data_IF_161934494203
#
_entry.id   IF_161934494203
#
_cell.length_a   1.000
_cell.length_b   1.000
_cell.length_c   1.000
_cell.angle_alpha   90.00
_cell.angle_beta   90.00
_cell.angle_gamma   90.00
#
_symmetry.space_group_name_H-M   'P 1'
#
loop_
_entity.id
_entity.type
_entity.pdbx_description
1 polymer ?
#
# COMPACT_ATOMS: atom_id res chain seq x y z
N UNK A 1 -8.09 7.63 3.48
CA UNK A 1 -7.43 6.25 3.49
C UNK A 1 -7.05 5.65 2.44
N UNK A 2 -5.40 5.60 1.94
CA UNK A 2 -4.97 5.12 0.34
C UNK A 2 -4.85 3.49 1.14
N UNK A 3 -5.50 2.89 0.19
CA UNK A 3 -4.95 0.87 0.19
C UNK A 3 -4.37 1.21 -1.20
N UNK A 4 -3.03 1.52 -1.31
CA UNK A 4 -1.93 1.08 -2.44
C UNK A 4 -1.82 0.23 -3.16
N UNK A 5 -2.02 -1.27 -3.42
CA UNK A 5 -2.45 -2.38 -3.25
C UNK A 5 -3.83 -3.33 -3.42
N UNK A 6 -4.81 -2.73 -3.74
CA UNK A 6 -6.78 -2.35 -3.40
C UNK A 6 -7.03 -4.23 -3.67
N UNK A 7 -6.05 -5.10 -4.99
CA UNK A 7 -6.84 -6.24 -4.96
C UNK A 7 -8.40 -6.06 -5.65
N UNK A 8 -9.11 -6.62 -4.96
CA UNK A 8 -10.86 -6.43 -4.93
C UNK A 8 -11.17 -5.77 -4.52
N UNK A 9 -10.24 -5.16 -3.29
CA UNK A 9 -11.41 -4.25 -2.79
C UNK A 9 -11.76 -4.36 -1.21
N UNK A 10 -11.13 -5.40 -0.34
CA UNK A 10 -11.58 -6.48 0.70
C UNK A 10 -11.14 -4.98 2.01
N UNK A 11 -10.25 -4.39 2.16
CA UNK A 11 -9.76 -3.47 2.96
C UNK A 11 -10.63 -2.13 2.60
N UNK A 12 -10.73 -1.80 1.68
CA UNK A 12 -11.34 -0.86 1.14
C UNK A 12 -12.54 -0.74 1.67
N UNK A 13 -13.19 -1.82 1.20
CA UNK A 13 -14.86 -1.89 1.48
C UNK A 13 -15.11 -2.09 3.26
N UNK A 14 -14.39 -2.59 4.03
CA UNK A 14 -14.09 -2.53 5.41
C UNK A 14 -13.95 -0.88 6.00
N UNK A 15 -12.97 -0.39 5.44
CA UNK A 15 -12.21 0.84 5.75
C UNK A 15 -14.38 1.76 5.81
N UNK A 16 -14.49 1.98 4.16
CA UNK A 16 -16.04 2.60 3.72
C UNK A 16 -16.85 2.18 4.87
N UNK A 17 -17.37 0.93 4.95
CA UNK A 17 -18.47 0.69 5.94
C UNK A 17 -17.99 1.26 7.63
N UNK A 18 -16.45 2.50 7.74
CA UNK A 18 -16.49 2.42 8.99
C UNK A 18 -16.65 4.38 8.22
N UNK A 19 -16.51 4.46 7.51
CA UNK A 19 -17.03 6.07 6.94
C UNK A 19 -15.52 6.94 6.34
N UNK A 20 -14.60 6.51 6.09
CA UNK A 20 -13.20 6.22 5.49
C UNK A 20 -13.72 7.16 4.24
N UNK A 21 -13.33 8.38 3.90
CA UNK A 21 -12.95 8.75 2.16
C UNK A 21 -12.15 7.77 1.73
N UNK A 22 -12.13 7.63 0.94
CA UNK A 22 -11.53 5.99 0.26
C UNK A 22 -10.52 7.05 -1.35
N UNK A 23 -9.00 6.39 -1.24
CA UNK A 23 -8.47 6.66 -2.74
C UNK A 23 -7.63 5.29 -2.75
N UNK A 24 -7.56 4.27 -4.00
CA UNK A 24 -7.55 2.88 -4.31
C UNK A 24 -6.19 3.06 -5.36
N UNK A 25 -5.37 2.05 -5.13
CA UNK A 25 -4.44 1.62 -6.50
C UNK A 25 -4.50 0.81 -6.36
N UNK A 26 -4.20 0.29 -7.98
CA UNK A 26 -4.43 -1.27 -8.25
C UNK A 26 -3.84 -1.31 -9.61
N UNK A 27 -2.54 -1.89 -9.88
CA UNK A 27 -2.22 -2.61 -10.97
C UNK A 27 -2.61 -3.10 -12.04
N UNK A 28 -3.29 -4.10 -11.34
CA UNK A 28 -4.06 -5.18 -12.63
C UNK A 28 -5.30 -4.74 -13.35
N UNK A 29 -5.31 -4.50 -14.69
CA UNK A 29 -6.46 -4.07 -14.97
C UNK A 29 -7.71 -4.56 -14.69
N UNK A 30 -7.84 -5.72 -14.46
CA UNK A 30 -9.39 -6.82 -14.42
C UNK A 30 -9.75 -6.40 -12.76
N UNK A 31 -8.61 -6.32 -12.10
CA UNK A 31 -8.92 -5.94 -10.22
C UNK A 31 -9.53 -4.33 -10.35
N UNK A 32 -9.06 -3.23 -11.42
CA UNK A 32 -8.98 -2.52 -11.48
C UNK A 32 -10.76 -2.02 -11.79
N UNK A 33 -10.74 -3.02 -13.09
CA UNK A 33 -12.97 -2.81 -13.38
C UNK A 33 -13.29 -3.06 -12.29
N UNK A 34 -13.13 -4.48 -11.38
CA UNK A 34 -14.05 -4.49 -10.14
C UNK A 34 -13.66 -3.67 -9.36
N UNK A 35 -12.90 -3.12 -9.07
CA UNK A 35 -13.45 -1.68 -7.83
C UNK A 35 -13.28 -0.52 -8.69
N UNK A 36 -13.91 -0.39 -10.04
CA UNK A 36 -14.30 0.90 -10.84
C UNK A 36 -16.02 0.74 -10.08
N UNK A 37 -16.51 -0.92 -10.57
CA UNK A 37 -18.23 -0.54 -10.35
C UNK A 37 -18.33 -1.09 -8.73
N UNK A 38 -17.26 -1.42 -7.93
CA UNK A 38 -17.74 -1.46 -6.54
C UNK A 38 -17.68 0.11 -5.73
N UNK A 39 -16.77 0.97 -6.26
CA UNK A 39 -16.64 2.16 -5.78
C UNK A 39 -16.70 3.30 -6.39
N UNK A 40 -17.69 3.14 -6.76
CA UNK A 40 -17.80 4.45 -8.09
C UNK A 40 -17.81 5.86 -7.68
N UNK A 41 -16.78 6.81 -8.14
CA UNK A 41 -16.29 8.19 -7.81
C UNK A 41 -15.08 8.26 -6.67
N UNK A 42 -14.91 6.99 -6.32
CA UNK A 42 -13.60 7.25 -5.34
C UNK A 42 -12.27 7.10 -6.14
N UNK A 43 -11.16 7.91 -6.45
CA UNK A 43 -10.19 8.21 -6.87
C UNK A 43 -9.50 6.26 -6.82
N UNK A 44 -9.21 5.97 -8.04
CA UNK A 44 -8.15 4.76 -8.15
C UNK A 44 -7.43 5.06 -9.40
N UNK A 45 -6.27 4.98 -8.75
CA UNK A 45 -4.51 4.93 -9.77
C UNK A 45 -4.70 3.43 -9.82
N UNK A 46 -3.25 3.38 -10.99
CA UNK A 46 -2.92 1.99 -11.84
C UNK A 46 -1.10 2.05 -11.70
N UNK A 47 -0.79 2.59 -10.70
CA UNK A 47 0.56 2.41 -10.84
C UNK A 47 1.32 1.28 -9.64
N UNK A 48 2.30 1.26 -9.87
CA UNK A 48 3.30 0.37 -9.13
C UNK A 48 3.20 1.13 -7.43
N UNK A 49 3.23 0.19 -6.82
CA UNK A 49 2.94 0.99 -5.41
C UNK A 49 4.31 1.18 -4.56
N UNK A 50 5.76 0.36 -4.96
CA UNK A 50 6.79 0.96 -4.69
C UNK A 50 7.03 2.29 -5.17
N UNK A 51 6.47 2.31 -6.24
CA UNK A 51 6.61 4.00 -6.71
C UNK A 51 5.53 5.32 -6.07
N UNK A 52 4.71 4.79 -5.39
CA UNK A 52 3.41 5.46 -5.20
C UNK A 52 3.26 6.60 -4.67
N UNK A 53 4.62 7.17 -3.39
CA UNK A 53 5.04 8.89 -3.42
C UNK A 53 5.34 9.41 -4.73
N UNK A 54 6.15 8.99 -5.31
CA UNK A 54 6.08 9.39 -6.60
C UNK A 54 4.86 10.29 -7.57
N UNK A 55 4.29 9.06 -7.82
CA UNK A 55 3.15 9.08 -8.55
C UNK A 55 2.02 10.08 -8.27
N UNK A 56 1.65 10.17 -6.64
CA UNK A 56 1.19 10.38 -6.47
C UNK A 56 1.21 12.22 -5.47
N UNK A 57 2.73 12.13 -5.82
CA UNK A 57 3.09 13.59 -5.36
C UNK A 57 2.14 14.89 -6.00
N UNK A 58 1.99 15.65 -5.37
CA UNK A 58 0.82 16.88 -6.05
C UNK A 58 -0.14 16.58 -6.08
N UNK A 59 -0.78 15.17 -6.07
CA UNK A 59 -1.89 14.71 -6.10
C UNK A 59 -2.83 14.68 -5.10
N UNK A 60 -1.74 14.08 -4.04
CA UNK A 60 -3.14 13.77 -2.76
C UNK A 60 -2.13 13.26 -1.78
N UNK A 61 -2.64 13.50 -0.31
CA UNK A 61 -2.05 13.05 0.52
C UNK A 61 -3.06 12.40 2.30
N UNK A 62 -2.80 11.05 2.03
CA UNK A 62 -3.74 10.09 2.86
C UNK A 62 -3.08 10.55 4.22
N UNK A 63 -4.20 10.77 5.04
CA UNK A 63 -3.64 10.35 6.79
C UNK A 63 -3.51 8.87 7.10
N UNK A 64 -4.08 8.13 6.66
CA UNK A 64 -4.37 6.73 6.54
C UNK A 64 -3.77 5.88 5.81
N UNK A 65 -2.75 4.92 5.29
CA UNK A 65 -2.88 3.56 4.20
C UNK A 65 -3.14 3.00 5.37
N UNK A 66 -3.83 1.94 4.56
CA UNK A 66 -4.24 0.62 4.60
C UNK A 66 -3.50 -0.75 3.79
N UNK A 67 -2.78 -1.68 3.80
CA UNK A 67 -2.01 -2.09 3.02
C UNK A 67 -2.02 -3.38 3.29
N UNK A 68 -2.06 -4.55 2.20
CA UNK A 68 -2.31 -6.14 2.44
C UNK A 68 -0.79 -5.76 1.34
N UNK A 69 0.77 -5.96 1.03
CA UNK A 69 1.61 -5.33 0.25
C UNK A 69 1.53 -6.95 -0.44
N UNK A 70 1.95 -7.35 -1.79
CA UNK A 70 1.88 -8.67 -2.40
C UNK A 70 3.72 -9.61 -1.57
N UNK A 71 3.52 -10.55 -1.16
CA UNK A 71 4.72 -10.99 -0.06
C UNK A 71 5.46 -11.60 -0.92
N UNK A 72 5.76 -11.45 -2.59
CA UNK A 72 6.81 -12.47 -3.20
C UNK A 72 6.77 -11.62 -4.65
N UNK A 73 5.68 -10.93 -5.32
CA UNK A 73 5.61 -10.81 -6.87
C UNK A 73 6.23 -9.39 -6.56
N UNK A 74 6.99 -8.83 -7.23
CA UNK A 74 7.26 -7.52 -8.36
C UNK A 74 6.48 -7.99 -9.82
N UNK A 75 6.57 -7.06 -10.46
CA UNK A 75 5.66 -7.09 -11.61
C UNK A 75 6.89 -7.59 -12.78
N UNK A 76 8.38 -7.75 -12.41
CA UNK A 76 8.99 -7.86 -13.54
C UNK A 76 10.26 -9.29 -13.09
N UNK A 77 10.13 -9.43 -11.81
CA UNK A 77 10.81 -10.90 -11.28
C UNK A 77 9.71 -12.23 -10.70
N UNK A 78 10.49 -13.50 -11.67
CA UNK A 78 9.78 -14.34 -11.28
C UNK A 78 10.18 -15.31 -9.89
N UNK A 79 10.97 -14.35 -9.30
CA UNK A 79 11.24 -15.57 -8.02
C UNK A 79 11.32 -14.49 -7.29
N UNK A 80 10.90 -14.98 -5.97
CA UNK A 80 10.67 -14.31 -4.59
C UNK A 80 11.48 -13.25 -4.45
N UNK A 81 10.80 -11.91 -4.18
CA UNK A 81 11.49 -10.98 -4.54
C UNK A 81 11.36 -10.25 -2.58
N UNK A 82 12.16 -10.49 -1.65
CA UNK A 82 11.86 -9.95 -0.27
C UNK A 82 11.97 -8.72 -0.21
N UNK A 83 12.44 -7.87 -1.05
CA UNK A 83 12.46 -6.50 -0.65
C UNK A 83 11.16 -5.31 -1.37
N UNK A 84 10.07 -6.62 -1.95
CA UNK A 84 9.22 -5.81 -2.38
C UNK A 84 8.21 -5.16 -1.31
N UNK A 85 8.07 -6.05 -0.11
CA UNK A 85 7.07 -5.40 0.88
C UNK A 85 7.97 -4.50 1.51
N UNK A 86 9.04 -4.55 2.15
CA UNK A 86 9.44 -2.87 2.69
C UNK A 86 10.00 -1.80 1.52
N UNK A 87 9.66 -2.03 0.50
CA UNK A 87 9.87 -0.84 -0.75
C UNK A 87 8.30 -0.48 -0.84
N UNK A 88 7.46 -1.40 -0.69
CA UNK A 88 5.83 -0.79 -0.96
C UNK A 88 5.36 -0.07 0.46
N UNK A 89 5.98 -0.31 1.83
CA UNK A 89 5.60 0.32 3.01
C UNK A 89 6.49 1.86 2.94
N UNK A 90 7.80 1.68 2.78
CA UNK A 90 8.59 3.13 2.65
C UNK A 90 8.23 4.09 1.77
N UNK A 91 7.63 3.16 0.58
CA UNK A 91 6.95 4.49 -0.44
C UNK A 91 5.42 5.19 -0.10
N UNK A 92 4.79 4.27 0.79
CA UNK A 92 3.65 4.59 1.47
C UNK A 92 3.89 5.17 2.79
N UNK A 93 4.60 5.21 3.75
CA UNK A 93 5.12 6.11 4.36
C UNK A 93 5.26 7.23 4.34
N UNK A 94 6.37 7.39 3.57
CA UNK A 94 6.88 8.94 2.91
C UNK A 94 5.74 9.48 2.29
N UNK A 95 4.14 8.92 1.93
CA UNK A 95 3.14 9.51 1.10
C UNK A 95 2.09 10.33 2.63
N UNK A 96 2.56 9.89 3.97
CA UNK A 96 1.50 10.05 4.68
C UNK A 96 1.49 11.73 4.96
N UNK A 97 0.55 12.30 5.06
CA UNK A 97 0.98 13.69 5.99
C UNK A 97 1.38 13.22 7.11
N UNK A 98 2.01 14.72 7.80
CA UNK A 98 2.38 14.81 9.18
C UNK A 98 1.54 14.05 10.36
N UNK A 99 1.86 13.40 11.24
CA UNK A 99 0.86 12.16 12.17
C UNK A 99 -0.34 11.35 11.51
N UNK A 100 0.13 11.08 10.43
CA UNK A 100 -0.59 10.19 9.29
C UNK A 100 -0.57 8.66 10.25
N UNK A 101 -1.12 7.56 9.61
CA UNK A 101 -1.06 6.23 9.99
C UNK A 101 -0.76 5.31 8.90
N UNK A 102 -0.03 4.38 9.39
CA UNK A 102 0.48 3.18 8.45
C UNK A 102 -0.09 1.63 8.66
N UNK A 103 -1.19 1.26 8.08
CA UNK A 103 -1.26 -0.32 8.67
C UNK A 103 -1.02 -1.05 7.34
N UNK A 104 -0.33 -2.43 8.03
CA UNK A 104 0.18 -3.25 7.05
C UNK A 104 0.13 -4.52 7.64
N UNK A 105 -0.30 -5.48 6.99
CA UNK A 105 -0.86 -7.10 6.86
C UNK A 105 0.99 -7.66 6.34
N UNK A 106 1.57 -8.38 7.39
CA UNK A 106 3.20 -8.67 6.85
C UNK A 106 3.22 -10.32 6.49
N UNK A 107 3.84 -10.90 6.26
CA UNK A 107 3.96 -12.53 6.58
C UNK A 107 5.13 -12.33 7.98
N UNK A 108 4.52 -13.66 8.63
CA UNK A 108 5.93 -13.89 9.63
C UNK A 108 7.37 -13.35 9.67
N UNK A 109 7.80 -13.77 8.39
CA UNK A 109 9.43 -13.36 8.03
C UNK A 109 9.79 -11.74 7.86
N UNK A 110 8.54 -11.33 7.73
CA UNK A 110 8.97 -9.89 7.51
C UNK A 110 8.46 -8.74 9.30
N UNK A 111 9.45 -9.17 10.21
CA UNK A 111 9.01 -8.73 11.10
C UNK A 111 10.38 -7.85 11.91
N UNK A 112 9.84 -6.94 12.87
CA UNK A 112 11.14 -6.50 13.63
C UNK A 112 12.05 -7.31 14.62
N UNK A 113 11.29 -8.44 14.80
CA UNK A 113 12.18 -9.44 15.76
C UNK A 113 13.49 -10.26 14.39
N UNK A 114 12.80 -10.45 13.73
CA UNK A 114 13.50 -10.88 12.38
C UNK A 114 15.12 -10.06 12.64
N UNK A 115 15.96 -11.20 12.93
CA UNK A 115 17.80 -10.00 12.44
C UNK A 115 17.52 -9.40 11.31
N UNK A 116 17.41 -10.01 10.18
CA UNK A 116 17.41 -9.52 8.79
C UNK A 116 16.42 -8.30 8.04
N UNK A 117 15.83 -8.04 9.30
CA UNK A 117 14.83 -6.62 8.78
C UNK A 117 14.74 -5.52 10.09
N UNK A 118 15.65 -6.12 10.79
CA UNK A 118 15.72 -5.26 12.00
C UNK A 118 16.11 -3.66 11.83
N UNK A 119 17.05 -3.53 10.90
CA UNK A 119 17.45 -2.38 10.46
C UNK A 119 16.71 -1.24 9.51
N UNK A 120 15.84 -2.36 8.58
CA UNK A 120 14.58 -1.66 7.75
C UNK A 120 13.67 -1.15 8.59
N UNK A 121 13.08 -1.55 10.60
CA UNK A 121 11.88 -1.19 10.41
C UNK A 121 12.46 -0.12 11.53
N UNK A 122 13.60 0.05 12.21
CA UNK A 122 14.48 1.00 12.60
C UNK A 122 14.00 2.60 11.69
N UNK A 123 14.73 2.34 10.54
CA UNK A 123 14.78 3.56 9.46
C UNK A 123 13.00 3.91 9.22
N UNK A 124 12.40 2.68 9.62
CA UNK A 124 10.88 3.51 9.14
C UNK A 124 10.28 4.62 10.67
N UNK A 125 10.97 4.29 11.81
CA UNK A 125 10.45 4.77 12.81
C UNK A 125 11.54 6.79 12.76
N UNK A 126 12.09 6.94 11.82
CA UNK A 126 12.96 7.79 11.66
C UNK A 126 12.11 8.66 10.39
N UNK A 127 10.94 8.41 9.76
CA UNK A 127 9.84 8.86 8.87
C UNK A 127 8.97 9.66 9.52
#
# INVERSE_FOLDING_TARGET
MLEPSAGTGLLAQMAKLRGASLMLNELAPDRAKILRRLFPGVPLFGVNAEQINDYLAGKTQPSVVLMNPPFSSSPKINSRNPDATPRHINSALQRLVDGGRLVTISANWFSPANPTWRETFVKFQQT
#
